data_IF_326333962042
#
_entry.id   IF_326333962042
#
_cell.length_a   1.000
_cell.length_b   1.000
_cell.length_c   1.000
_cell.angle_alpha   90.00
_cell.angle_beta   90.00
_cell.angle_gamma   90.00
#
_symmetry.space_group_name_H-M   'P 1'
#
loop_
_entity.id
_entity.type
_entity.pdbx_description
1 polymer ?
#
# COMPACT_ATOMS: atom_id res chain seq x y z
N UNK A 1 19.57 -44.80 9.68
CA UNK A 1 18.56 -44.15 8.31
C UNK A 1 18.54 -42.61 8.31
N UNK A 2 19.52 -42.24 7.21
CA UNK A 2 19.92 -40.40 7.14
C UNK A 2 18.59 -40.19 5.73
N UNK A 3 17.63 -39.19 6.59
CA UNK A 3 16.86 -38.81 5.34
C UNK A 3 17.73 -38.40 4.28
N UNK A 4 16.82 -38.32 3.40
CA UNK A 4 17.37 -38.02 2.22
C UNK A 4 16.67 -36.68 2.43
N UNK A 5 17.81 -35.19 2.40
CA UNK A 5 16.82 -33.99 2.17
C UNK A 5 16.30 -33.77 0.84
N UNK A 6 15.57 -33.53 0.54
CA UNK A 6 15.35 -33.24 -1.05
C UNK A 6 15.75 -32.42 -0.92
N UNK A 7 17.23 -31.91 -2.18
CA UNK A 7 17.55 -30.74 -2.83
C UNK A 7 16.70 -30.04 -3.21
N UNK A 8 16.32 -28.71 -2.38
CA UNK A 8 15.32 -27.99 -2.84
C UNK A 8 15.88 -27.09 -4.62
N UNK A 9 15.18 -27.15 -5.16
CA UNK A 9 15.71 -26.89 -6.57
C UNK A 9 16.98 -25.53 -7.06
N UNK A 10 17.56 -25.52 -7.67
CA UNK A 10 19.09 -24.93 -7.54
C UNK A 10 17.82 -23.92 -8.42
N UNK A 11 18.31 -22.70 -7.89
CA UNK A 11 17.59 -21.41 -8.53
C UNK A 11 18.29 -21.43 -9.80
N UNK A 12 19.93 -21.11 -9.88
CA UNK A 12 20.68 -20.69 -10.67
C UNK A 12 20.77 -21.57 -12.09
N UNK A 13 20.49 -22.97 -11.77
CA UNK A 13 19.84 -23.88 -13.10
C UNK A 13 18.62 -22.94 -13.66
N UNK A 14 17.76 -23.00 -12.64
CA UNK A 14 16.40 -22.99 -13.39
C UNK A 14 16.65 -21.33 -14.68
N UNK A 15 17.42 -20.51 -13.65
CA UNK A 15 17.40 -18.65 -14.66
C UNK A 15 18.35 -19.11 -15.60
N UNK A 16 19.70 -20.26 -15.65
CA UNK A 16 20.31 -20.36 -16.96
C UNK A 16 19.38 -21.28 -17.70
N UNK A 17 18.73 -21.87 -17.50
CA UNK A 17 17.92 -22.68 -18.73
C UNK A 17 16.69 -21.64 -19.28
N UNK A 18 16.26 -20.48 -19.07
CA UNK A 18 16.05 -19.36 -19.52
C UNK A 18 16.34 -18.33 -19.86
N UNK A 19 16.80 -18.11 -21.44
CA UNK A 19 17.86 -16.89 -21.96
C UNK A 19 16.98 -15.72 -21.82
N UNK A 20 15.99 -15.27 -21.29
CA UNK A 20 15.29 -13.95 -21.14
C UNK A 20 15.65 -13.71 -19.76
N UNK A 21 15.96 -14.63 -18.97
CA UNK A 21 16.32 -14.40 -17.68
C UNK A 21 18.01 -13.74 -17.14
N UNK A 22 18.80 -14.26 -18.15
CA UNK A 22 20.24 -13.83 -18.27
C UNK A 22 20.77 -13.27 -17.39
N UNK A 23 20.24 -11.69 -17.69
CA UNK A 23 20.85 -10.82 -16.94
C UNK A 23 20.20 -10.95 -15.06
N UNK A 24 19.53 -11.41 -14.61
CA UNK A 24 18.49 -11.49 -13.53
C UNK A 24 19.86 -12.87 -12.99
N UNK A 25 20.10 -13.90 -14.05
CA UNK A 25 21.56 -14.83 -13.36
C UNK A 25 22.36 -14.10 -13.09
N UNK A 26 22.97 -13.29 -14.07
CA UNK A 26 24.66 -12.37 -13.55
C UNK A 26 24.08 -11.77 -12.69
N UNK A 27 23.32 -10.57 -11.98
CA UNK A 27 23.16 -9.94 -10.79
C UNK A 27 22.66 -10.65 -10.08
N UNK A 28 22.31 -11.94 -9.87
CA UNK A 28 22.19 -12.87 -8.34
C UNK A 28 23.63 -13.56 -8.04
N UNK A 29 24.80 -13.61 -9.59
CA UNK A 29 26.01 -14.59 -9.21
C UNK A 29 26.77 -13.60 -8.57
N UNK A 30 26.70 -12.13 -9.16
CA UNK A 30 27.21 -10.62 -7.92
C UNK A 30 27.71 -10.41 -6.92
N UNK A 31 25.95 -11.18 -5.79
CA UNK A 31 25.43 -11.27 -4.66
C UNK A 31 25.71 -12.37 -4.00
N UNK A 32 27.61 -12.52 -3.43
CA UNK A 32 27.74 -13.84 -2.72
C UNK A 32 26.78 -14.30 -1.95
N UNK A 33 26.42 -15.52 -2.06
CA UNK A 33 25.53 -16.34 -1.36
C UNK A 33 23.74 -16.53 -1.14
N UNK A 34 23.85 -15.00 -2.33
CA UNK A 34 22.21 -15.13 -1.95
C UNK A 34 21.37 -16.09 -3.15
N UNK A 35 21.92 -16.97 -4.24
CA UNK A 35 21.66 -17.71 -4.51
C UNK A 35 20.90 -18.99 -3.34
N UNK A 36 22.18 -19.58 -3.15
CA UNK A 36 21.91 -20.41 -1.85
C UNK A 36 21.13 -20.01 -0.89
N UNK A 37 21.33 -18.82 -0.36
CA UNK A 37 19.85 -18.54 0.28
C UNK A 37 18.66 -17.95 0.09
N UNK A 38 18.56 -18.22 -1.51
CA UNK A 38 17.34 -18.22 -2.00
C UNK A 38 16.95 -20.02 -2.01
N UNK A 39 17.91 -20.64 -2.61
CA UNK A 39 17.37 -21.73 -2.70
C UNK A 39 17.05 -23.06 -1.48
N UNK A 40 17.64 -22.52 0.10
CA UNK A 40 17.48 -22.63 0.90
C UNK A 40 16.08 -22.32 1.48
N UNK A 41 15.93 -20.90 0.97
CA UNK A 41 14.55 -20.37 1.50
C UNK A 41 12.96 -21.18 0.85
N UNK A 42 12.60 -21.24 1.97
CA UNK A 42 11.17 -21.82 1.73
C UNK A 42 9.61 -20.36 2.43
N UNK A 43 8.70 -20.75 1.34
CA UNK A 43 7.59 -19.81 1.64
C UNK A 43 7.92 -18.53 1.15
N UNK A 44 8.39 -18.29 -0.18
CA UNK A 44 8.80 -17.31 -0.47
C UNK A 44 7.65 -17.17 -2.22
N UNK A 45 7.88 -16.15 -2.62
CA UNK A 45 7.11 -15.60 -4.35
C UNK A 45 8.06 -14.74 -4.60
N UNK A 46 8.94 -15.14 -5.69
CA UNK A 46 9.96 -14.83 -7.22
C UNK A 46 9.44 -13.88 -8.01
N UNK A 47 9.75 -12.61 -7.78
CA UNK A 47 9.22 -12.33 -9.47
C UNK A 47 10.49 -11.97 -10.37
N UNK A 48 10.70 -12.61 -11.46
CA UNK A 48 11.81 -12.58 -12.14
C UNK A 48 11.52 -11.50 -13.29
N UNK A 49 12.11 -10.39 -13.55
CA UNK A 49 11.86 -9.37 -14.80
C UNK A 49 13.01 -10.24 -15.56
N UNK A 50 12.68 -10.15 -17.28
CA UNK A 50 13.41 -10.64 -18.01
C UNK A 50 14.29 -9.45 -18.61
N UNK A 51 15.52 -10.07 -19.20
CA UNK A 51 16.48 -9.09 -19.47
C UNK A 51 16.55 -7.49 -19.77
N UNK A 52 14.53 -7.48 -21.09
CA UNK A 52 13.99 -6.12 -21.48
C UNK A 52 13.88 -5.60 -20.33
N UNK A 53 13.06 -6.12 -19.36
CA UNK A 53 12.73 -5.18 -18.13
C UNK A 53 14.07 -4.05 -17.46
N UNK A 54 14.88 -5.48 -17.37
CA UNK A 54 16.35 -4.45 -17.10
C UNK A 54 17.02 -3.52 -17.91
N UNK A 55 16.94 -3.57 -19.56
CA UNK A 55 16.95 -2.93 -19.89
C UNK A 55 16.41 -1.48 -20.35
N UNK A 56 14.91 -1.67 -19.81
CA UNK A 56 14.32 -0.74 -19.48
C UNK A 56 13.97 0.57 -18.56
N UNK A 57 15.05 0.00 -17.21
CA UNK A 57 14.89 0.77 -16.22
C UNK A 57 16.21 2.01 -16.66
N UNK A 58 15.84 3.69 -16.26
CA UNK A 58 16.48 4.64 -16.50
C UNK A 58 17.88 4.04 -15.30
N UNK A 59 18.75 5.03 -15.84
CA UNK A 59 20.04 4.51 -15.23
C UNK A 59 20.13 5.71 -14.27
N UNK A 60 20.08 6.73 -14.33
CA UNK A 60 19.85 8.01 -13.22
C UNK A 60 18.61 7.79 -11.89
N UNK A 61 18.46 6.40 -11.82
CA UNK A 61 17.12 6.10 -10.51
C UNK A 61 17.97 4.69 -9.93
N UNK A 62 17.85 4.85 -8.69
CA UNK A 62 18.89 3.43 -7.72
C UNK A 62 18.63 1.85 -8.66
N UNK A 63 17.42 1.63 -8.85
CA UNK A 63 17.39 0.70 -9.45
C UNK A 63 18.25 0.46 -10.63
N UNK A 64 18.50 1.44 -11.48
CA UNK A 64 19.27 1.46 -12.58
C UNK A 64 20.68 1.78 -12.22
N UNK A 65 20.83 2.46 -10.91
CA UNK A 65 22.52 2.53 -10.86
C UNK A 65 22.89 1.03 -10.35
N UNK A 66 22.00 0.43 -9.59
CA UNK A 66 21.84 -0.66 -9.08
C UNK A 66 22.37 -2.16 -10.48
N UNK A 67 21.85 -1.75 -11.12
CA UNK A 67 22.19 -2.15 -12.43
C UNK A 67 23.52 -1.98 -13.35
N UNK A 68 23.80 -0.59 -13.54
CA UNK A 68 24.99 -0.05 -14.22
C UNK A 68 26.05 -0.37 -13.17
N UNK A 69 26.21 -0.09 -12.10
CA UNK A 69 27.36 -0.42 -11.23
C UNK A 69 27.49 -1.68 -10.63
N UNK A 70 28.00 -2.91 -11.34
CA UNK A 70 27.79 -4.36 -11.06
C UNK A 70 28.89 -4.63 -10.29
N UNK A 71 29.66 -2.94 -9.10
CA UNK A 71 30.70 -3.99 -8.21
C UNK A 71 29.53 -3.39 -7.12
N UNK A 72 28.27 -2.64 -6.66
CA UNK A 72 27.40 -2.14 -6.12
C UNK A 72 26.99 -3.74 -5.43
N UNK A 73 27.47 -4.51 -4.99
CA UNK A 73 26.98 -5.79 -4.49
C UNK A 73 25.36 -5.68 -3.74
N UNK A 74 25.58 -4.18 -2.79
CA UNK A 74 24.48 -3.92 -1.70
C UNK A 74 23.22 -2.92 -2.49
N UNK A 75 23.48 -2.51 -3.64
CA UNK A 75 22.15 -1.79 -4.32
C UNK A 75 21.92 -3.07 -5.22
N UNK A 76 22.79 -3.91 -5.77
CA UNK A 76 22.45 -5.18 -6.17
C UNK A 76 21.39 -6.29 -5.59
N UNK A 77 21.98 -6.40 -4.42
CA UNK A 77 21.39 -6.88 -3.05
C UNK A 77 19.87 -6.41 -2.98
N UNK A 78 19.83 -5.19 -2.19
CA UNK A 78 18.57 -4.69 -2.20
C UNK A 78 17.69 -5.24 -3.38
N UNK A 79 18.00 -4.70 -4.95
CA UNK A 79 17.17 -4.77 -5.96
C UNK A 79 16.40 -6.13 -6.15
N UNK A 80 17.49 -7.02 -5.98
CA UNK A 80 16.60 -8.76 -5.60
C UNK A 80 16.11 -9.11 -4.76
N UNK A 81 16.41 -8.31 -3.54
CA UNK A 81 15.82 -8.67 -2.33
C UNK A 81 14.34 -8.03 -2.60
N UNK A 82 14.13 -7.18 -2.68
CA UNK A 82 12.91 -6.13 -3.16
C UNK A 82 11.87 -7.26 -4.36
N UNK A 83 12.78 -8.02 -5.36
CA UNK A 83 11.94 -9.01 -6.35
C UNK A 83 11.82 -10.35 -4.96
N UNK A 84 11.85 -10.09 -3.89
CA UNK A 84 11.31 -11.46 -3.44
C UNK A 84 10.54 -11.44 -1.82
N UNK A 85 9.47 -11.73 -2.22
CA UNK A 85 7.85 -11.46 -1.47
C UNK A 85 8.34 -12.71 0.09
N UNK A 86 7.90 -12.43 0.79
CA UNK A 86 7.74 -13.61 2.07
C UNK A 86 6.13 -13.59 2.03
N UNK A 87 6.53 -14.56 1.67
CA UNK A 87 4.94 -15.60 1.70
C UNK A 87 5.07 -16.30 0.68
N UNK A 88 4.06 -17.27 -0.06
CA UNK A 88 3.46 -18.01 -1.29
C UNK A 88 2.15 -17.82 -1.88
N UNK A 89 2.49 -16.62 -3.21
CA UNK A 89 1.00 -16.17 -3.65
C UNK A 89 1.36 -16.75 -4.77
N UNK A 90 0.56 -18.02 -4.99
CA UNK A 90 0.24 -18.11 -6.94
C UNK A 90 -0.51 -17.62 -7.33
N UNK A 91 -1.06 -17.82 -8.30
CA UNK A 91 -1.75 -16.88 -9.30
C UNK A 91 -3.31 -16.80 -9.03
N UNK A 92 -3.38 -18.12 -8.37
CA UNK A 92 -4.94 -18.28 -8.28
C UNK A 92 -5.03 -17.83 -6.39
N UNK A 93 -4.31 -17.47 -5.86
CA UNK A 93 -4.82 -16.86 -4.36
C UNK A 93 -5.15 -15.44 -4.50
N UNK A 94 -3.78 -14.84 -5.90
CA UNK A 94 -4.07 -13.38 -5.71
C UNK A 94 -5.69 -13.07 -6.43
N UNK A 95 -6.24 -12.07 -5.15
CA UNK A 95 -7.62 -11.40 -5.89
C UNK A 95 -7.86 -10.19 -6.33
N UNK A 96 -9.02 -9.79 -7.16
CA UNK A 96 -8.81 -7.90 -7.33
C UNK A 96 -8.90 -6.62 -5.95
N UNK A 97 -8.83 -7.40 -4.91
CA UNK A 97 -8.53 -6.95 -3.45
C UNK A 97 -7.22 -7.05 -3.75
N UNK A 98 -6.18 -5.54 -3.77
CA UNK A 98 -5.18 -5.78 -3.42
C UNK A 98 -3.93 -6.67 -2.09
N UNK A 99 -2.77 -7.48 -1.98
CA UNK A 99 -2.45 -7.62 -0.99
C UNK A 99 -1.45 -6.88 -1.31
N UNK A 100 -0.70 -6.59 0.31
CA UNK A 100 0.12 -6.13 0.33
C UNK A 100 1.10 -6.93 1.41
N UNK A 101 1.97 -7.23 0.48
CA UNK A 101 3.69 -8.37 1.30
C UNK A 101 4.79 -7.64 1.33
N UNK A 102 5.41 -7.89 2.85
CA UNK A 102 6.72 -7.68 2.87
C UNK A 102 7.35 -8.44 1.72
N UNK A 103 8.55 -8.07 0.90
CA UNK A 103 9.77 -8.56 0.39
C UNK A 103 11.52 -8.75 1.84
N UNK A 104 11.98 -9.37 0.79
CA UNK A 104 13.13 -9.85 1.76
C UNK A 104 14.36 -8.79 2.18
N UNK A 105 13.60 -7.17 0.97
CA UNK A 105 14.33 -6.08 1.52
C UNK A 105 13.84 -5.32 2.88
N UNK A 106 15.29 -5.43 3.57
CA UNK A 106 15.29 -5.13 5.00
C UNK A 106 15.96 -3.54 5.04
N UNK A 107 16.03 -3.14 6.39
CA UNK A 107 17.15 -2.06 6.29
C UNK A 107 18.62 -2.49 6.69
N UNK A 108 18.85 -4.05 6.55
CA UNK A 108 20.44 -4.04 6.33
C UNK A 108 21.10 -3.67 5.22
N UNK A 109 20.17 -3.45 4.02
CA UNK A 109 20.99 -2.87 2.37
C UNK A 109 20.97 -1.42 2.87
N UNK A 110 22.59 -1.04 3.03
CA UNK A 110 22.76 0.80 3.12
C UNK A 110 23.97 0.50 2.15
N UNK A 111 23.64 2.05 1.58
CA UNK A 111 24.62 2.41 0.72
C UNK A 111 24.39 4.19 1.45
N UNK A 112 26.12 4.35 1.29
CA UNK A 112 26.50 5.72 1.85
C UNK A 112 25.59 6.55 2.61
N UNK A 113 25.52 6.02 3.49
CA UNK A 113 24.42 5.95 5.42
C UNK A 113 23.01 5.90 5.10
N UNK A 114 22.62 5.21 3.85
CA UNK A 114 21.21 5.68 3.75
C UNK A 114 20.46 4.04 3.05
N UNK A 115 20.00 3.07 3.71
CA UNK A 115 19.14 2.13 3.30
C UNK A 115 18.19 2.40 2.61
N UNK A 116 18.33 1.10 1.29
CA UNK A 116 17.23 1.39 0.03
C UNK A 116 15.81 1.18 0.84
N UNK A 117 15.44 0.63 2.12
CA UNK A 117 14.16 0.51 2.50
C UNK A 117 14.48 0.48 4.27
N UNK A 118 13.76 1.00 5.23
CA UNK A 118 13.63 1.25 6.65
C UNK A 118 12.69 0.62 7.52
N UNK A 119 11.63 -0.04 6.33
CA UNK A 119 10.42 -0.46 6.90
C UNK A 119 10.80 -2.16 8.11
N UNK A 120 10.18 -1.85 9.25
CA UNK A 120 10.54 -3.11 10.42
C UNK A 120 9.99 -4.41 9.54
N UNK A 121 11.03 -5.56 9.23
CA UNK A 121 10.44 -6.63 8.62
C UNK A 121 10.58 -6.40 7.14
N UNK A 122 10.74 -5.45 6.14
CA UNK A 122 10.96 -5.65 5.09
C UNK A 122 9.90 -4.49 4.10
N UNK A 123 10.47 -4.07 2.97
CA UNK A 123 9.86 -3.11 1.87
C UNK A 123 8.31 -3.68 1.72
N UNK A 124 7.49 -3.36 1.08
CA UNK A 124 6.23 -3.98 0.89
C UNK A 124 6.18 -3.59 -0.87
N UNK A 125 5.20 -4.92 -0.85
CA UNK A 125 5.23 -4.52 -2.65
C UNK A 125 3.01 -5.05 -2.60
N UNK A 126 2.48 -4.39 -2.82
CA UNK A 126 1.67 -5.18 -3.83
C UNK A 126 1.30 -6.42 -4.82
N UNK A 127 0.10 -7.19 -4.47
CA UNK A 127 -0.34 -8.26 -5.48
C UNK A 127 -1.59 -8.00 -6.06
N UNK A 128 -1.90 -7.76 -7.18
CA UNK A 128 -3.63 -7.65 -7.54
C UNK A 128 -3.81 -8.34 -8.33
N UNK A 129 -5.05 -9.09 -9.09
CA UNK A 129 -5.83 -9.26 -10.27
C UNK A 129 -6.03 -7.39 -10.82
N UNK A 130 -6.21 -7.47 -12.04
CA UNK A 130 -6.26 -6.29 -12.67
C UNK A 130 -7.16 -7.29 -13.95
N UNK A 131 -8.47 -7.55 -13.82
CA UNK A 131 -9.43 -8.51 -14.77
C UNK A 131 -8.65 -10.34 -14.80
N UNK A 132 -7.77 -10.40 -15.91
CA UNK A 132 -7.47 -11.67 -16.18
C UNK A 132 -5.94 -11.85 -15.38
N UNK A 133 -5.26 -10.32 -15.34
CA UNK A 133 -3.64 -10.53 -15.37
C UNK A 133 -3.29 -10.23 -13.67
N UNK A 134 -2.26 -10.61 -13.36
CA UNK A 134 -2.07 -10.44 -12.12
C UNK A 134 -0.86 -9.58 -12.27
N UNK A 135 -0.76 -8.71 -11.79
CA UNK A 135 -0.36 -7.00 -10.97
C UNK A 135 0.54 -6.90 -10.01
N UNK A 136 1.62 -6.42 -9.91
CA UNK A 136 2.52 -6.35 -8.55
C UNK A 136 2.67 -4.89 -8.95
N UNK A 137 2.33 -4.10 -7.66
CA UNK A 137 2.13 -2.97 -7.37
C UNK A 137 3.96 -2.68 -6.72
N UNK A 138 4.52 -1.75 -7.13
CA UNK A 138 5.82 -1.57 -6.22
C UNK A 138 5.56 0.15 -6.26
N UNK A 139 7.00 0.22 -5.49
CA UNK A 139 7.38 2.40 -5.75
C UNK A 139 6.96 3.01 -6.30
N UNK A 140 5.97 3.96 -5.72
CA UNK A 140 5.26 5.31 -6.57
C UNK A 140 4.59 4.56 -7.54
N UNK A 141 3.40 3.84 -7.01
CA UNK A 141 2.43 3.01 -7.56
C UNK A 141 2.97 2.46 -9.10
N UNK A 142 4.30 2.26 -9.50
CA UNK A 142 5.11 1.54 -10.40
C UNK A 142 3.77 0.08 -10.33
N UNK A 143 3.41 -0.15 -11.63
CA UNK A 143 2.35 -1.33 -12.02
C UNK A 143 3.50 -2.67 -13.13
N UNK A 144 3.43 -3.78 -12.34
CA UNK A 144 4.45 -4.38 -13.10
C UNK A 144 2.96 -5.77 -13.64
N UNK A 145 2.95 -5.94 -15.02
CA UNK A 145 2.24 -7.29 -15.20
C UNK A 145 2.90 -8.42 -15.08
N UNK A 146 2.51 -9.65 -14.57
CA UNK A 146 3.38 -11.36 -14.69
C UNK A 146 2.72 -11.59 -15.86
N UNK A 147 3.98 -11.92 -16.95
CA UNK A 147 3.95 -12.08 -18.27
C UNK A 147 3.38 -14.07 -17.90
N UNK A 148 4.21 -14.55 -16.75
CA UNK A 148 4.69 -16.04 -16.74
C UNK A 148 4.25 -16.45 -15.05
N UNK A 149 3.22 -17.32 -14.83
CA UNK A 149 2.85 -17.37 -13.93
C UNK A 149 3.22 -18.45 -13.25
N UNK A 150 3.55 -18.86 -11.85
CA UNK A 150 3.20 -19.98 -11.02
C UNK A 150 4.54 -21.28 -11.69
N UNK A 151 5.53 -20.56 -12.18
CA UNK A 151 6.66 -21.94 -12.23
C UNK A 151 7.62 -21.74 -10.74
N UNK A 152 7.01 -23.30 -10.76
CA UNK A 152 7.71 -23.76 -8.94
C UNK A 152 9.22 -24.04 -8.85
N UNK A 153 9.98 -23.88 -8.01
CA UNK A 153 11.04 -24.06 -7.66
C UNK A 153 11.23 -24.66 -6.36
N UNK A 154 11.26 -26.37 -6.21
CA UNK A 154 11.15 -26.90 -4.86
C UNK A 154 9.61 -27.01 -4.28
N UNK A 155 9.80 -26.93 -3.12
CA UNK A 155 8.37 -26.95 -1.98
C UNK A 155 9.06 -25.71 -1.30
N UNK A 156 7.27 -24.71 -1.81
CA UNK A 156 7.46 -23.20 -0.90
C UNK A 156 8.26 -21.91 -1.78
N UNK A 157 8.41 -22.68 -3.16
CA UNK A 157 8.75 -20.99 -3.32
C UNK A 157 7.77 -21.33 -4.83
N UNK A 158 7.40 -20.21 -5.29
CA UNK A 158 6.76 -19.77 -6.31
C UNK A 158 7.53 -18.54 -7.38
N UNK A 159 7.63 -18.76 -8.35
CA UNK A 159 8.42 -18.00 -9.01
C UNK A 159 7.08 -17.40 -10.58
N UNK A 160 7.15 -15.90 -10.59
CA UNK A 160 6.58 -15.36 -11.31
C UNK A 160 7.41 -14.68 -12.75
N UNK A 161 7.26 -14.47 -13.29
CA UNK A 161 8.00 -14.02 -14.61
C UNK A 161 7.20 -12.57 -14.76
N UNK A 162 7.86 -10.99 -14.71
CA UNK A 162 7.27 -10.08 -14.61
C UNK A 162 7.72 -8.90 -15.50
N UNK A 163 6.76 -7.71 -16.01
CA UNK A 163 7.08 -7.47 -17.19
C UNK A 163 8.50 -5.87 -16.95
N UNK A 164 8.49 -5.62 -15.65
CA UNK A 164 9.08 -4.80 -15.25
C UNK A 164 9.99 -4.41 -13.85
N UNK A 165 10.93 -4.04 -13.54
CA UNK A 165 11.80 -4.15 -12.37
C UNK A 165 11.05 -3.76 -11.43
N UNK A 166 10.93 -3.90 -10.26
CA UNK A 166 9.93 -3.79 -9.35
C UNK A 166 10.76 -2.31 -8.50
N UNK A 167 9.91 -1.25 -8.52
CA UNK A 167 10.46 0.23 -8.10
C UNK A 167 10.96 -0.32 -6.23
N UNK A 168 12.11 0.54 -5.95
CA UNK A 168 12.18 0.71 -4.29
C UNK A 168 11.33 1.79 -3.87
N UNK A 169 10.74 2.77 -4.50
CA UNK A 169 9.54 3.99 -4.28
C UNK A 169 10.88 5.35 -4.48
N UNK A 170 10.22 6.33 -3.52
CA UNK A 170 11.19 7.51 -3.10
C UNK A 170 10.66 7.97 -1.67
N UNK A 171 12.02 8.57 -1.11
CA UNK A 171 11.25 9.58 -0.13
C UNK A 171 10.46 10.67 -0.13
N UNK A 172 9.61 10.64 0.57
CA UNK A 172 8.42 11.48 0.68
C UNK A 172 8.08 12.77 -0.41
N UNK A 173 9.43 14.01 0.40
CA UNK A 173 9.13 14.83 -0.58
C UNK A 173 9.68 14.79 -1.87
N UNK A 174 10.29 13.83 -2.53
CA UNK A 174 10.93 13.71 -3.63
C UNK A 174 9.13 13.19 -4.81
N UNK A 175 8.75 12.42 -3.78
CA UNK A 175 7.15 11.72 -4.11
C UNK A 175 6.79 13.07 -4.45
N UNK A 176 6.14 13.62 -3.46
CA UNK A 176 4.90 14.71 -3.11
C UNK A 176 5.85 16.20 -4.74
N UNK A 177 6.89 15.99 -4.62
CA UNK A 177 7.47 17.24 -5.63
C UNK A 177 7.00 16.35 -6.90
N UNK A 178 7.44 15.10 -7.36
CA UNK A 178 7.21 14.73 -8.79
C UNK A 178 6.26 14.72 -9.27
N UNK A 179 4.83 14.42 -8.03
CA UNK A 179 3.38 13.92 -8.40
C UNK A 179 2.46 15.70 -8.01
N UNK A 180 3.32 16.74 -8.06
CA UNK A 180 2.60 17.81 -7.73
C UNK A 180 1.95 18.06 -6.43
N UNK A 181 2.00 17.17 -5.77
CA UNK A 181 2.10 17.76 -4.31
C UNK A 181 2.82 18.97 -2.93
N UNK A 182 2.71 19.99 -4.09
CA UNK A 182 3.70 20.90 -3.22
C UNK A 182 3.46 21.88 -2.45
N UNK A 183 2.17 22.37 -1.98
CA UNK A 183 1.77 22.19 -1.21
C UNK A 183 2.21 22.16 0.51
N UNK A 184 1.93 20.66 0.34
CA UNK A 184 2.30 19.83 2.06
C UNK A 184 4.09 19.56 2.32
N UNK A 185 4.76 19.70 0.74
CA UNK A 185 5.84 19.43 1.00
C UNK A 185 6.56 21.51 1.38
N UNK A 186 5.87 21.93 1.13
CA UNK A 186 6.48 23.32 1.77
C UNK A 186 5.99 23.76 3.03
N UNK A 187 4.82 23.22 3.80
CA UNK A 187 4.21 23.50 4.98
C UNK A 187 5.14 22.70 5.40
N UNK A 188 5.87 21.48 5.56
CA UNK A 188 6.36 20.15 6.22
C UNK A 188 7.95 20.94 6.20
N UNK A 189 8.53 21.74 5.46
CA UNK A 189 9.44 22.57 5.15
C UNK A 189 9.49 23.87 6.12
N UNK A 190 8.68 24.63 6.13
CA UNK A 190 8.06 25.37 6.77
C UNK A 190 7.80 25.45 8.56
N UNK A 191 7.53 24.04 8.55
CA UNK A 191 7.55 23.61 10.51
C UNK A 191 8.37 22.95 10.71
N UNK A 192 9.43 22.93 9.80
CA UNK A 192 10.40 22.08 10.42
C UNK A 192 10.22 20.44 10.47
N UNK A 193 9.29 20.26 9.99
CA UNK A 193 8.86 19.04 10.03
C UNK A 193 9.03 17.60 8.97
N UNK A 194 10.31 18.09 7.93
CA UNK A 194 10.56 17.38 6.73
C UNK A 194 10.81 15.77 7.38
N UNK A 195 10.42 14.87 6.52
CA UNK A 195 10.50 13.66 6.68
C UNK A 195 12.28 13.17 6.30
N UNK A 196 13.16 13.01 7.14
CA UNK A 196 14.75 12.44 7.30
C UNK A 196 14.04 11.23 7.29
N UNK A 197 15.17 10.41 6.37
CA UNK A 197 15.49 8.74 5.79
C UNK A 197 16.68 8.31 6.51
N UNK A 198 16.68 7.87 7.42
CA UNK A 198 17.98 6.58 7.56
C UNK A 198 19.46 7.40 8.04
N UNK A 199 18.99 8.96 8.32
CA UNK A 199 20.03 9.88 8.74
C UNK A 199 20.17 9.58 10.41
N UNK A 200 21.44 9.81 10.80
CA UNK A 200 21.60 9.46 12.61
C UNK A 200 22.37 10.80 12.82
N UNK A 201 22.10 11.62 13.89
CA UNK A 201 23.11 12.77 14.34
C UNK A 201 22.66 13.54 14.77
N UNK A 202 23.05 15.06 15.52
CA UNK A 202 22.71 15.82 16.20
C UNK A 202 22.10 16.89 15.14
N UNK A 203 22.49 17.28 14.27
CA UNK A 203 22.11 17.96 13.06
C UNK A 203 20.94 17.47 12.52
N UNK A 204 20.00 17.02 12.49
CA UNK A 204 18.97 16.29 11.37
C UNK A 204 17.63 17.11 12.20
N UNK A 205 17.52 17.55 11.36
CA UNK A 205 16.18 18.73 11.35
C UNK A 205 14.91 17.74 10.54
N UNK A 206 14.10 17.88 11.25
CA UNK A 206 12.48 16.90 11.10
C UNK A 206 12.35 15.67 11.88
N UNK A 207 11.30 15.09 10.92
CA UNK A 207 11.06 13.64 11.63
C UNK A 207 11.79 12.23 11.43
N UNK A 208 12.46 12.04 11.76
CA UNK A 208 13.01 10.44 11.56
C UNK A 208 12.31 9.52 12.18
N UNK A 209 11.67 9.06 10.96
CA UNK A 209 10.11 8.30 11.55
C UNK A 209 10.35 6.49 10.30
N UNK A 210 10.06 5.39 10.47
CA UNK A 210 9.69 4.66 9.83
C UNK A 210 8.21 4.05 10.37
N UNK A 211 7.95 3.01 9.37
CA UNK A 211 6.73 2.42 9.34
C UNK A 211 5.20 3.60 9.39
N UNK A 212 5.69 4.29 8.57
CA UNK A 212 4.51 5.89 9.36
C UNK A 212 3.44 5.13 7.92
N UNK A 213 1.98 5.80 8.30
CA UNK A 213 1.23 6.03 7.30
C UNK A 213 0.88 7.92 7.38
N UNK A 214 1.37 8.30 5.79
CA UNK A 214 1.13 9.65 5.70
C UNK A 214 -0.29 10.06 4.62
N UNK A 215 -1.17 10.89 5.07
CA UNK A 215 -2.35 11.61 4.53
C UNK A 215 -1.95 12.81 3.75
N UNK A 216 -1.63 12.96 2.53
CA UNK A 216 -1.16 14.31 1.95
C UNK A 216 -2.55 14.86 1.05
N UNK A 217 -2.63 16.41 1.40
CA UNK A 217 -3.77 16.92 1.38
C UNK A 217 -3.35 17.38 -0.89
N UNK A 218 -4.24 17.14 -1.48
CA UNK A 218 -3.71 18.23 -2.45
C UNK A 218 -3.78 19.79 -2.48
N UNK A 219 -3.17 20.17 -3.34
CA UNK A 219 -2.80 21.57 -3.42
C UNK A 219 -4.31 22.60 -3.11
N UNK A 220 -5.20 22.20 -4.05
CA UNK A 220 -6.31 23.08 -3.91
C UNK A 220 -7.22 22.84 -2.34
N UNK A 221 -6.91 21.56 -1.80
CA UNK A 221 -7.50 21.91 0.04
C UNK A 221 -6.42 22.25 0.68
N UNK A 222 -5.19 22.37 0.24
CA UNK A 222 -4.38 23.24 1.33
C UNK A 222 -4.94 25.01 0.75
N UNK A 223 -4.88 25.32 -0.30
CA UNK A 223 -5.64 26.69 -0.46
C UNK A 223 -6.77 26.99 0.19
N UNK A 224 -8.04 26.18 0.19
CA UNK A 224 -9.63 26.19 0.99
C UNK A 224 -9.06 26.39 2.46
N UNK A 225 -8.08 25.98 2.90
CA UNK A 225 -7.67 26.45 4.06
C UNK A 225 -6.79 27.80 4.53
N UNK A 226 -6.49 28.23 3.05
CA UNK A 226 -5.30 29.17 3.53
C UNK A 226 -5.49 30.34 4.26
N UNK A 227 -6.56 30.97 4.75
CA UNK A 227 -7.08 32.22 5.57
C UNK A 227 -6.54 31.46 6.81
N UNK A 228 -6.51 30.22 7.47
CA UNK A 228 -6.16 29.59 8.60
C UNK A 228 -4.86 29.44 8.28
N UNK A 229 -3.96 28.96 7.34
CA UNK A 229 -2.66 28.79 7.44
C UNK A 229 -1.66 30.20 7.33
N UNK A 230 -2.53 31.63 7.28
CA UNK A 230 -1.86 33.15 6.97
C UNK A 230 -1.75 33.51 8.54
N UNK A 231 -2.72 33.11 9.44
CA UNK A 231 -2.78 33.12 10.67
C UNK A 231 -2.04 32.77 11.49
N UNK A 232 -2.03 31.38 11.21
CA UNK A 232 -1.28 29.78 12.09
C UNK A 232 0.18 29.79 12.72
N UNK A 233 0.54 30.08 13.99
CA UNK A 233 1.31 29.57 15.01
C UNK A 233 2.14 28.71 13.66
N UNK A 234 3.26 28.69 14.29
CA UNK A 234 4.27 27.38 13.70
C UNK A 234 3.71 26.42 14.59
N UNK A 235 3.86 26.64 15.80
CA UNK A 235 3.35 25.39 16.76
C UNK A 235 2.35 24.87 16.04
N UNK A 236 1.37 25.82 15.45
CA UNK A 236 -0.59 25.43 15.50
C UNK A 236 -0.06 24.76 13.88
N UNK A 237 0.70 24.71 12.99
CA UNK A 237 0.91 24.32 11.56
C UNK A 237 2.00 22.90 12.01
N UNK A 238 2.83 22.51 13.18
CA UNK A 238 3.31 21.48 13.48
C UNK A 238 1.87 20.61 13.77
N UNK A 239 1.59 20.95 14.89
CA UNK A 239 0.32 20.02 15.31
C UNK A 239 -0.56 19.72 14.26
N UNK A 240 -1.03 20.63 13.14
CA UNK A 240 -1.85 19.83 11.78
C UNK A 240 -1.27 19.03 11.36
N UNK A 241 0.07 19.40 10.81
CA UNK A 241 1.04 18.39 10.11
C UNK A 241 1.37 16.87 10.30
N UNK A 242 1.46 17.29 11.66
CA UNK A 242 1.70 15.89 12.67
C UNK A 242 0.19 15.08 12.73
N UNK A 243 -1.09 15.59 12.46
CA UNK A 243 -1.99 15.04 12.89
C UNK A 243 -2.25 14.25 11.12
N UNK A 244 -1.46 14.54 10.11
CA UNK A 244 -1.39 13.77 8.86
C UNK A 244 -0.68 12.52 8.95
N UNK A 245 -0.02 11.97 10.12
CA UNK A 245 1.07 11.01 10.31
C UNK A 245 0.43 9.88 10.96
N UNK A 246 0.39 8.83 10.74
CA UNK A 246 0.07 7.84 11.91
C UNK A 246 1.57 7.35 11.59
N UNK A 247 1.99 7.29 13.24
CA UNK A 247 3.64 6.87 13.44
C UNK A 247 3.42 4.88 13.27
N UNK A 248 5.09 4.45 13.34
CA UNK A 248 5.07 3.41 13.19
C UNK A 248 3.93 2.02 13.00
N UNK A 249 2.94 1.95 11.96
CA UNK A 249 1.66 1.77 11.63
C UNK A 249 1.79 1.97 10.13
N UNK A 250 1.80 0.92 9.48
CA UNK A 250 1.85 1.08 8.11
C UNK A 250 0.37 0.51 7.36
N UNK A 251 -0.19 1.37 6.71
CA UNK A 251 -2.02 0.87 6.50
C UNK A 251 -2.07 1.16 5.06
N UNK A 252 -2.17 0.48 4.54
CA UNK A 252 -3.00 0.28 3.46
C UNK A 252 -4.16 0.22 3.46
N UNK A 253 -5.08 0.40 1.86
CA UNK A 253 -6.30 1.05 1.84
C UNK A 253 -7.41 -0.53 1.96
N UNK A 254 -6.94 -1.78 1.71
CA UNK A 254 -7.52 -3.25 2.10
C UNK A 254 -7.71 -3.02 3.75
N UNK A 255 -6.82 -2.55 4.36
CA UNK A 255 -7.02 -2.26 6.24
C UNK A 255 -7.38 -1.67 6.60
N UNK A 256 -8.05 -0.71 6.00
CA UNK A 256 -9.06 0.87 6.42
C UNK A 256 -9.94 0.21 6.33
N UNK A 257 -9.99 -0.42 7.82
CA UNK A 257 -11.61 -0.26 8.62
C UNK A 257 -12.06 0.71 8.86
N UNK A 258 -13.53 0.30 9.36
CA UNK A 258 -14.49 1.54 10.28
C UNK A 258 -13.66 1.19 11.33
N UNK A 259 -12.75 2.02 11.63
CA UNK A 259 -11.56 2.03 13.28
C UNK A 259 -11.35 3.75 13.28
N UNK A 260 -10.46 3.45 14.51
CA UNK A 260 -9.56 4.55 15.03
C UNK A 260 -8.37 4.79 15.34
N UNK A 261 -7.23 5.35 14.54
CA UNK A 261 -5.87 5.10 14.97
C UNK A 261 -5.34 6.80 15.31
N UNK A 262 -4.38 6.67 16.12
CA UNK A 262 -3.45 7.88 17.09
C UNK A 262 -2.98 8.36 15.78
N UNK A 263 -2.97 9.60 15.79
CA UNK A 263 -1.96 10.18 14.80
C UNK A 263 -0.67 10.64 15.59
N UNK A 264 0.23 10.77 15.05
CA UNK A 264 1.88 11.49 15.53
C UNK A 264 1.09 12.56 16.44
N UNK A 265 0.48 13.52 16.19
CA UNK A 265 0.17 14.58 17.05
C UNK A 265 -1.00 13.85 18.35
N UNK A 266 -1.34 12.88 18.48
CA UNK A 266 -1.70 11.68 19.40
C UNK A 266 -3.29 11.89 19.54
N UNK A 267 -4.23 12.83 18.51
CA UNK A 267 -5.46 12.85 18.37
C UNK A 267 -5.92 11.78 17.40
N UNK A 268 -7.13 10.82 17.79
CA UNK A 268 -7.65 10.22 16.62
C UNK A 268 -8.13 10.06 15.23
N UNK A 269 -7.30 9.74 14.38
CA UNK A 269 -7.78 9.84 12.93
C UNK A 269 -9.13 8.75 12.85
N UNK A 270 -10.10 9.06 11.66
CA UNK A 270 -11.70 8.43 12.13
C UNK A 270 -11.19 7.78 10.84
N UNK A 271 -11.28 6.28 10.80
CA UNK A 271 -11.46 5.26 8.95
C UNK A 271 -12.92 5.54 8.78
N UNK A 272 -13.46 5.49 7.99
CA UNK A 272 -15.16 5.07 7.39
C UNK A 272 -14.44 4.56 6.12
N UNK A 273 -14.71 3.16 5.63
CA UNK A 273 -15.12 2.65 4.10
C UNK A 273 -16.61 2.76 3.82
N UNK A 274 -17.23 3.37 2.62
CA UNK A 274 -18.50 3.54 2.63
C UNK A 274 -19.19 1.91 1.70
N UNK A 275 -20.26 1.57 1.43
CA UNK A 275 -20.64 0.38 0.69
C UNK A 275 -19.99 0.33 -1.29
N UNK A 276 -19.85 1.44 -1.45
CA UNK A 276 -19.37 2.00 -2.82
C UNK A 276 -18.14 1.71 -2.53
N UNK A 277 -16.89 1.54 -1.56
CA UNK A 277 -16.11 0.75 -1.87
C UNK A 277 -14.91 2.84 -1.69
N UNK A 278 -15.62 3.87 -1.12
CA UNK A 278 -14.72 4.62 -0.86
C UNK A 278 -14.30 4.67 0.43
N UNK A 279 -12.84 4.83 0.40
CA UNK A 279 -11.98 5.40 1.62
C UNK A 279 -12.12 6.68 2.20
N UNK A 280 -12.24 7.37 3.36
CA UNK A 280 -12.12 7.90 3.90
C UNK A 280 -11.66 8.01 5.16
N UNK A 281 -10.47 9.61 5.91
CA UNK A 281 -9.89 9.69 6.84
C UNK A 281 -10.64 11.07 7.22
N UNK A 282 -11.56 10.78 8.56
CA UNK A 282 -12.50 11.79 9.25
C UNK A 282 -13.35 12.00 7.77
N UNK A 283 -13.13 13.48 7.34
CA UNK A 283 -14.06 14.03 6.35
C UNK A 283 -13.35 13.84 4.79
N UNK A 284 -11.94 13.56 5.02
CA UNK A 284 -11.34 13.65 3.83
C UNK A 284 -11.31 12.52 2.76
N UNK A 285 -11.73 12.52 1.83
CA UNK A 285 -11.82 11.18 0.66
C UNK A 285 -10.24 10.95 0.17
N UNK A 286 -9.99 9.74 0.59
CA UNK A 286 -8.91 9.11 -0.12
C UNK A 286 -9.15 8.56 -1.77
N UNK A 287 -8.41 9.41 -2.65
CA UNK A 287 -8.81 9.96 -3.85
C UNK A 287 -7.42 9.09 -4.34
N UNK A 288 -5.98 8.69 -3.77
CA UNK A 288 -5.25 8.13 -4.31
C UNK A 288 -4.40 7.62 -3.28
N UNK A 289 -4.61 6.19 -2.78
CA UNK A 289 -4.28 4.99 -2.20
C UNK A 289 -2.81 4.36 -1.98
N UNK A 290 -2.31 4.42 -1.33
CA UNK A 290 -1.09 2.81 -1.39
C UNK A 290 0.47 3.38 -1.85
N UNK A 291 0.03 4.84 -1.93
CA UNK A 291 1.71 4.89 -2.89
C UNK A 291 3.10 4.65 -1.58
N UNK A 292 3.30 3.55 -2.12
CA UNK A 292 4.26 2.88 -1.20
C UNK A 292 5.96 3.90 -1.36
N UNK A 293 6.55 4.39 -0.66
CA UNK A 293 7.65 5.48 -0.20
C UNK A 293 8.93 4.02 0.25
N UNK A 294 10.03 4.33 0.90
CA UNK A 294 11.55 4.21 1.31
C UNK A 294 10.86 3.29 2.40
N UNK A 295 10.37 4.57 3.11
CA UNK A 295 10.01 4.21 4.99
C UNK A 295 8.55 4.77 5.58
N UNK A 296 7.99 4.66 4.46
CA UNK A 296 6.23 4.57 4.67
C UNK A 296 5.23 4.42 3.34
N UNK A 297 3.95 4.99 3.61
CA UNK A 297 3.20 4.65 2.38
C UNK A 297 2.04 6.02 2.57
N UNK A 298 1.99 6.37 1.69
CA UNK A 298 0.52 7.62 1.43
C UNK A 298 0.05 7.59 0.87
N UNK A 299 -1.04 8.03 1.31
CA UNK A 299 -2.87 8.14 0.56
C UNK A 299 -2.76 9.52 0.43
N UNK A 300 -3.17 9.83 -0.92
CA UNK A 300 -3.71 11.42 -0.92
C UNK A 300 -5.10 11.64 -0.61
N UNK A 301 -5.26 12.64 0.00
CA UNK A 301 -6.81 13.27 -0.08
C UNK A 301 -7.05 14.35 -0.13
N UNK A 302 -8.51 14.46 -0.36
CA UNK A 302 -9.11 15.69 -1.42
C UNK A 302 -9.41 16.84 -0.12
N UNK A 303 -9.31 16.65 1.11
CA UNK A 303 -9.36 18.05 2.13
C UNK A 303 -8.49 17.37 3.16
N UNK A 304 -7.93 18.93 3.92
CA UNK A 304 -7.02 18.56 5.02
C UNK A 304 -7.49 18.20 6.27
N UNK A 305 -6.71 17.10 7.36
CA UNK A 305 -7.20 17.16 8.70
C UNK A 305 -7.14 17.87 9.66
N UNK A 306 -7.79 18.16 10.08
CA UNK A 306 -7.83 19.22 11.56
C UNK A 306 -8.01 18.12 12.80
N UNK A 307 -6.95 18.48 13.86
CA UNK A 307 -7.16 17.67 14.97
C UNK A 307 -8.22 18.32 15.53
N UNK A 308 -9.02 16.96 16.18
CA UNK A 308 -10.27 16.98 17.29
C UNK A 308 -11.09 15.66 17.31
N UNK A 309 -12.08 15.94 17.33
CA UNK A 309 -13.05 14.28 17.54
C UNK A 309 -13.75 14.25 16.17
N UNK A 310 -13.98 13.18 15.43
CA UNK A 310 -14.45 13.26 14.25
C UNK A 310 -15.90 11.85 14.61
N UNK A 311 -17.09 12.42 13.95
CA UNK A 311 -17.75 11.78 14.17
C UNK A 311 -18.79 11.20 13.18
N UNK A 312 -18.48 9.89 12.82
CA UNK A 312 -18.81 9.07 11.43
C UNK A 312 -20.11 9.48 10.56
N UNK A 313 -20.61 9.38 11.67
CA UNK A 313 -22.77 10.20 11.31
C UNK A 313 -22.21 11.59 10.57
N UNK A 314 -21.61 12.41 11.05
CA UNK A 314 -21.61 13.65 10.23
C UNK A 314 -20.92 13.80 9.04
N UNK A 315 -20.13 12.59 8.51
CA UNK A 315 -19.64 12.66 7.12
C UNK A 315 -20.70 12.81 5.94
N UNK A 316 -20.73 13.24 5.55
CA UNK A 316 -21.31 14.11 4.35
C UNK A 316 -20.50 13.23 2.61
N UNK A 317 -20.72 12.34 2.68
CA UNK A 317 -20.13 11.67 1.06
C UNK A 317 -20.58 12.49 -0.20
N UNK A 318 -21.98 12.78 -0.09
CA UNK A 318 -22.32 13.37 -1.56
C UNK A 318 -21.54 14.88 -1.59
N UNK A 319 -21.55 16.02 -0.57
CA UNK A 319 -20.79 17.45 -0.41
C UNK A 319 -19.84 17.34 -1.56
N UNK A 320 -19.39 18.37 -2.08
CA UNK A 320 -18.31 18.46 -2.85
C UNK A 320 -16.74 19.13 -1.95
N UNK A 321 -15.63 18.86 -1.86
CA UNK A 321 -14.54 18.96 -0.76
C UNK A 321 -14.89 20.29 -0.51
N UNK A 322 -14.72 21.52 -1.49
CA UNK A 322 -15.07 22.66 -1.09
C UNK A 322 -16.20 22.73 0.11
N UNK A 323 -17.33 22.07 0.08
CA UNK A 323 -17.67 22.01 1.25
C UNK A 323 -17.51 21.40 2.76
N UNK A 324 -16.83 21.03 2.36
CA UNK A 324 -15.88 19.58 3.72
C UNK A 324 -14.66 20.25 4.04
N UNK A 325 -14.40 21.47 4.24
CA UNK A 325 -13.41 22.12 4.86
C UNK A 325 -13.16 21.51 6.47
N UNK A 326 -11.90 21.12 6.54
CA UNK A 326 -11.91 20.52 8.48
C UNK A 326 -11.84 21.97 9.25
N UNK A 327 -11.46 22.96 8.61
CA UNK A 327 -11.13 24.15 9.97
C UNK A 327 -12.34 24.70 9.62
N UNK A 328 -13.21 24.72 10.52
CA UNK A 328 -14.70 25.84 10.42
C UNK A 328 -14.40 27.61 10.09
N UNK A 329 -14.94 28.12 8.85
CA UNK A 329 -14.86 29.48 8.63
C UNK A 329 -13.49 29.65 7.76
N UNK A 330 -12.92 28.82 7.32
CA UNK A 330 -11.53 28.67 6.63
C UNK A 330 -12.08 28.93 4.65
N UNK A 331 -11.34 30.20 4.49
CA UNK A 331 -11.77 30.18 3.08
C UNK A 331 -10.16 30.44 2.10
N UNK A 332 -10.78 30.02 1.13
CA UNK A 332 -9.40 29.85 0.01
C UNK A 332 -9.00 31.28 -0.22
N UNK A 333 -7.34 30.95 -0.26
CA UNK A 333 -6.54 32.21 -1.55
C UNK A 333 -6.15 32.00 -2.44
N UNK A 334 -5.55 32.84 -3.01
CA UNK A 334 -5.39 32.93 -4.61
C UNK A 334 -3.84 32.28 -3.91
N UNK A 335 -2.94 32.41 -3.40
CA UNK A 335 -1.30 32.07 -2.95
C UNK A 335 -1.32 31.48 -1.63
N UNK A 336 -0.21 30.06 -1.65
CA UNK A 336 -0.19 30.04 0.41
C UNK A 336 0.71 30.90 0.86
N UNK A 337 0.85 30.93 2.02
CA UNK A 337 1.81 31.59 2.72
C UNK A 337 2.93 31.18 2.71
N UNK A 338 3.24 29.52 2.00
CA UNK A 338 4.82 29.24 2.05
C UNK A 338 4.89 29.28 0.78
N UNK A 339 6.69 29.17 0.33
CA UNK A 339 7.13 29.33 -0.58
C UNK A 339 7.23 27.89 -0.98
N UNK A 340 7.04 27.43 -2.48
CA UNK A 340 7.02 26.10 -3.11
C UNK A 340 8.59 26.43 -2.92
N UNK A 341 9.44 25.17 -2.24
CA UNK A 341 10.68 24.58 -2.27
C UNK A 341 11.12 24.57 -3.72
N UNK A 342 12.27 24.72 -4.15
CA UNK A 342 13.05 24.33 -5.47
C UNK A 342 14.06 23.20 -5.09
N UNK A 343 13.96 21.91 -5.26
CA UNK A 343 14.87 21.24 -4.89
C UNK A 343 16.18 21.96 -6.19
N UNK A 344 17.21 22.21 -5.52
CA UNK A 344 18.20 22.25 -6.05
C UNK A 344 18.80 20.88 -7.17
N UNK A 345 18.76 21.53 -8.28
CA UNK A 345 19.35 20.49 -9.53
C UNK A 345 20.21 19.61 -9.01
N UNK A 346 19.29 17.84 -8.52
CA UNK A 346 19.75 16.83 -8.89
C UNK A 346 18.60 15.71 -9.26
N UNK A 347 18.70 15.38 -10.48
CA UNK A 347 17.60 13.90 -10.71
C UNK A 347 16.25 14.25 -10.27
N UNK A 348 15.32 14.29 -11.28
CA UNK A 348 14.55 12.95 -11.79
C UNK A 348 13.18 14.04 -12.70
N UNK A 349 12.32 13.66 -13.71
CA UNK A 349 11.52 14.09 -14.21
C UNK A 349 10.69 12.15 -14.32
N UNK A 350 9.78 12.36 -13.96
CA UNK A 350 8.65 11.07 -13.52
C UNK A 350 7.35 11.82 -13.95
N UNK A 351 7.46 11.76 -15.75
CA UNK A 351 5.80 11.69 -16.03
C UNK A 351 5.26 10.32 -16.16
N UNK A 352 4.09 10.16 -15.46
CA UNK A 352 3.14 9.49 -15.81
C UNK A 352 2.45 8.62 -14.31
N UNK A 353 1.24 9.05 -13.42
CA UNK A 353 0.84 8.30 -12.99
C UNK A 353 -0.47 7.24 -13.91
N UNK A 354 -0.31 6.42 -14.01
CA UNK A 354 -1.28 5.53 -14.51
C UNK A 354 -2.68 5.27 -14.18
N UNK A 355 -3.55 6.13 -14.96
CA UNK A 355 -5.26 5.75 -15.28
C UNK A 355 -5.74 4.67 -14.38
N UNK A 356 -4.83 3.35 -14.23
CA UNK A 356 -5.47 2.32 -13.60
C UNK A 356 -5.90 2.10 -12.19
N UNK A 357 -5.28 3.17 -11.43
CA UNK A 357 -5.46 3.34 -9.69
C UNK A 357 -6.38 4.54 -9.64
N UNK A 358 -7.11 4.83 -10.39
CA UNK A 358 -8.55 5.19 -10.20
C UNK A 358 -9.83 4.55 -9.70
N UNK A 359 -9.67 3.52 -10.16
CA UNK A 359 -10.69 2.26 -10.42
C UNK A 359 -10.25 1.30 -9.55
N UNK A 360 -9.97 1.09 -8.34
CA UNK A 360 -9.64 0.26 -7.43
C UNK A 360 -10.87 0.67 -6.83
N UNK A 361 -12.47 0.31 -7.41
CA UNK A 361 -13.27 0.30 -6.51
C UNK A 361 -13.26 -0.99 -5.31
N UNK A 362 -13.63 -0.80 -4.41
CA UNK A 362 -13.65 -1.48 -3.42
C UNK A 362 -14.71 -2.85 -4.15
N UNK A 363 -14.60 -4.02 -3.06
CA UNK A 363 -15.24 -5.49 -3.90
C UNK A 363 -16.52 -5.10 -3.18
N UNK A 364 -18.22 -5.30 -4.13
CA UNK A 364 -19.43 -4.60 -3.50
C UNK A 364 -18.93 -6.51 -2.89
N UNK A 365 -19.38 -6.70 -2.02
CA UNK A 365 -20.34 -7.68 -0.82
C UNK A 365 -21.90 -8.05 -1.83
N UNK A 366 -21.83 -9.29 -2.43
CA UNK A 366 -22.32 -10.13 -3.05
C UNK A 366 -23.77 -9.75 -2.37
N UNK A 367 -24.73 -9.08 -2.59
CA UNK A 367 -25.93 -9.31 -1.75
C UNK A 367 -26.67 -9.64 -2.81
N UNK A 368 -27.39 -10.70 -2.15
CA UNK A 368 -28.97 -10.99 -2.63
C UNK A 368 -29.66 -10.67 -4.05
N UNK A 369 -29.74 -10.84 -5.16
CA UNK A 369 -30.73 -10.33 -5.77
C UNK A 369 -32.09 -10.51 -5.39
N UNK A 370 -33.03 -9.18 -6.00
CA UNK A 370 -34.35 -9.52 -5.88
C UNK A 370 -35.40 -7.92 -5.96
N UNK A 371 -35.09 -7.14 -6.77
CA UNK A 371 -36.83 -6.77 -6.79
C UNK A 371 -36.52 -5.75 -8.82
N UNK A 372 -37.19 -6.48 -9.59
CA UNK A 372 -37.22 -5.62 -10.61
C UNK A 372 -38.71 -4.72 -10.45
N UNK A 373 -38.75 -3.81 -11.17
CA UNK A 373 -40.06 -2.96 -10.91
C UNK A 373 -40.42 -2.88 -12.59
N UNK A 374 -41.89 -4.20 -12.55
CA UNK A 374 -42.69 -4.17 -13.41
C UNK A 374 -43.98 -3.71 -13.38
N UNK A 375 -44.16 -2.43 -14.20
CA UNK A 375 -45.56 -2.03 -14.02
C UNK A 375 -46.98 -3.24 -14.67
N UNK A 376 -48.24 -3.60 -13.94
CA UNK A 376 -48.99 -3.51 -14.59
C UNK A 376 -49.97 -4.36 -15.63
N UNK A 377 -50.64 -5.56 -15.39
CA UNK A 377 -52.07 -5.95 -15.93
C UNK A 377 -52.59 -6.44 -14.79
N UNK A 378 -54.25 -6.27 -14.99
CA UNK A 378 -55.04 -6.93 -14.23
C UNK A 378 -55.61 -7.97 -14.41
N UNK A 379 -55.99 -9.37 -13.59
CA UNK A 379 -57.53 -10.12 -14.15
C UNK A 379 -57.15 -11.58 -13.23
N UNK A 380 -58.22 -11.60 -12.43
CA UNK A 380 -58.40 -13.01 -12.21
C UNK A 380 -58.10 -13.25 -10.79
N UNK A 381 -58.79 -13.21 -9.90
CA UNK A 381 -59.28 -14.42 -8.36
C UNK A 381 -60.07 -15.50 -9.43
N UNK A 382 -59.99 -17.05 -8.61
CA UNK A 382 -59.90 -16.99 -7.42
C UNK A 382 -59.36 -18.24 -6.67
N UNK A 383 -59.58 -18.23 -5.50
CA UNK A 383 -59.76 -19.15 -4.47
C UNK A 383 -58.86 -20.49 -3.92
N UNK A 384 -58.61 -20.45 -2.35
CA UNK A 384 -57.63 -21.69 -1.96
C UNK A 384 -58.72 -22.81 -1.77
N UNK A 385 -58.33 -23.65 -1.80
CA UNK A 385 -58.92 -25.49 -1.42
C UNK A 385 -57.30 -26.16 -1.01
N UNK A 386 -57.00 -26.38 0.34
CA UNK A 386 -56.15 -27.15 0.71
C UNK A 386 -56.06 -28.57 0.43
N UNK A 387 -55.56 -29.41 0.12
CA UNK A 387 -55.55 -30.99 0.13
C UNK A 387 -53.81 -31.41 0.44
N UNK A 388 -54.14 -31.87 1.37
CA UNK A 388 -52.75 -33.22 1.86
C UNK A 388 -52.12 -34.09 1.34
N UNK A 389 -51.04 -33.98 2.15
CA UNK A 389 -50.19 -35.37 1.80
C UNK A 389 -48.88 -35.41 0.98
N UNK A 390 -47.48 -35.19 1.32
CA UNK A 390 -46.63 -36.06 0.45
C UNK A 390 -45.02 -35.56 1.24
N UNK A 391 -44.46 -36.22 2.16
CA UNK A 391 -43.62 -36.50 2.97
C UNK A 391 -42.61 -36.17 2.46
N UNK A 392 -41.43 -35.66 2.29
CA UNK A 392 -39.90 -35.55 2.00
C UNK A 392 -39.02 -34.79 3.12
N UNK A 393 -37.73 -36.01 4.02
CA UNK A 393 -36.92 -35.23 4.55
C UNK A 393 -36.11 -34.44 4.10
N UNK A 394 -35.54 -33.90 4.60
CA UNK A 394 -34.03 -33.62 4.91
C UNK A 394 -33.84 -32.74 6.42
N UNK A 395 -32.60 -33.37 6.74
CA UNK A 395 -32.10 -32.77 7.83
C UNK A 395 -31.02 -31.95 7.56
N UNK A 396 -30.70 -30.87 8.33
CA UNK A 396 -30.50 -30.60 10.27
C UNK A 396 -29.30 -29.35 10.16
N UNK A 397 -30.39 -28.28 10.62
CA UNK A 397 -29.38 -27.39 10.85
C UNK A 397 -29.21 -27.06 12.25
N UNK A 398 -27.85 -27.75 13.33
CA UNK A 398 -27.80 -27.46 14.44
C UNK A 398 -27.56 -26.24 14.63
N UNK A 399 -28.37 -25.34 15.73
CA UNK A 399 -28.24 -24.75 16.66
C UNK A 399 -27.66 -24.24 17.98
N UNK A 400 -26.06 -24.35 18.05
CA UNK A 400 -24.98 -24.16 19.04
C UNK A 400 -26.04 -23.40 20.75
N UNK A 401 -26.41 -23.56 21.42
CA UNK A 401 -26.78 -23.15 22.21
C UNK A 401 -25.65 -23.21 23.27
N UNK A 402 -25.55 -21.91 24.25
CA UNK A 402 -24.51 -21.83 25.47
C UNK A 402 -24.62 -22.41 26.39
N UNK A 403 -23.62 -23.37 27.51
CA UNK A 403 -23.60 -24.15 28.74
C UNK A 403 -22.64 -22.94 29.51
N UNK A 404 -23.28 -22.13 30.21
CA UNK A 404 -22.51 -22.01 31.20
C UNK A 404 -22.58 -23.34 32.90
N UNK A 405 -21.37 -23.24 33.25
CA UNK A 405 -21.41 -24.50 34.89
C UNK A 405 -20.86 -23.51 35.35
N UNK A 406 -20.61 -23.38 36.83
CA UNK A 406 -20.17 -22.64 37.84
C UNK A 406 -20.38 -23.55 38.73
N UNK A 407 -19.17 -23.49 39.52
CA UNK A 407 -19.01 -23.44 41.02
C UNK A 407 -18.98 -24.79 41.83
N UNK A 408 -17.96 -25.52 41.81
CA UNK A 408 -18.37 -26.09 43.83
C UNK A 408 -16.86 -25.76 44.38
N UNK A 409 -16.57 -24.85 45.52
CA UNK A 409 -15.36 -24.97 46.39
C UNK A 409 -15.65 -26.23 47.28
N UNK A 410 -14.27 -26.86 48.00
CA UNK A 410 -15.02 -27.67 49.23
C UNK A 410 -13.04 -27.30 49.96
N UNK A 411 -12.92 -26.58 51.21
CA UNK A 411 -11.36 -26.50 51.83
C UNK A 411 -10.88 -27.81 51.76
N UNK A 412 -9.66 -27.77 52.66
CA UNK A 412 -9.16 -28.29 53.04
C UNK A 412 -7.68 -27.08 53.29
#
# INVERSE_FOLDING_TARGET
MAGVSMAQGDIAALLASQPDLSTLLELLSLVPGLADTLASSSNITIVAPPNQAFANVPRDIPEGEAIEYRNNIIAIGALLANHVFKGVYPSNVITDVPTFAQTLLDGSYVDYRQPFSNFTGGAYNGLVKNGKDVCILSGEQTISTVTQADIKLGEGITIHKIDTVLSFGAPFQLFTFRAGYLAMNAALEAAHLNLAFGETGADEQGLNISDYTIFVPTDEAFKSIGSVLETASLETLQEVLRYHIIPNNVIFSPSLGNVTVPSLQGTNLTFTVLPDGSAWVNNARITFPNTILFNGVAHVIDSDLSPGNFDRSSLKPAAPASERVAFQGASSVSSLPFTSVSFATDMMAFTATPSLLQTVAAVATATATGAANATATTSGKPSLVPTSNGIDLFPGMILALSVVTGIAAFLI
#
